data_IF_563225657527
#
_entry.id   IF_563225657527
#
_cell.length_a   1.000
_cell.length_b   1.000
_cell.length_c   1.000
_cell.angle_alpha   90.00
_cell.angle_beta   90.00
_cell.angle_gamma   90.00
#
_symmetry.space_group_name_H-M   'P 1'
#
loop_
_entity.id
_entity.type
_entity.pdbx_description
1 polymer ?
#
# COMPACT_ATOMS: atom_id res chain seq x y z
N UNK A 1 -9.25 24.84 21.58
CA UNK A 1 -10.59 24.72 20.09
C UNK A 1 -11.98 24.22 20.32
N UNK A 2 -12.03 23.92 22.04
CA UNK A 2 -13.15 23.46 22.89
C UNK A 2 -13.71 24.82 23.49
N UNK A 3 -12.85 25.74 23.71
CA UNK A 3 -13.49 26.63 24.67
C UNK A 3 -14.42 27.39 23.57
N UNK A 4 -14.34 27.40 21.63
CA UNK A 4 -14.87 27.86 20.89
C UNK A 4 -16.18 27.40 20.81
N UNK A 5 -16.80 26.04 20.96
CA UNK A 5 -17.65 25.43 20.90
C UNK A 5 -18.82 25.21 22.36
N UNK A 6 -18.20 25.96 23.09
CA UNK A 6 -18.83 26.21 24.77
C UNK A 6 -19.57 27.87 24.03
N UNK A 7 -18.74 28.63 23.24
CA UNK A 7 -19.54 29.87 23.49
C UNK A 7 -20.46 30.14 22.33
N UNK A 8 -20.20 29.13 21.25
CA UNK A 8 -21.18 29.00 20.16
C UNK A 8 -22.74 28.36 20.50
N UNK A 9 -22.41 27.65 21.36
CA UNK A 9 -23.78 26.72 22.68
C UNK A 9 -24.50 27.53 23.16
N UNK A 10 -24.05 28.36 23.55
CA UNK A 10 -24.05 29.70 24.36
C UNK A 10 -25.17 30.65 23.88
N UNK A 11 -24.61 30.99 22.55
CA UNK A 11 -25.28 32.05 21.65
C UNK A 11 -26.87 31.95 21.46
N UNK A 12 -26.45 30.86 20.86
CA UNK A 12 -27.42 29.68 20.55
C UNK A 12 -28.77 29.85 20.88
N UNK A 13 -28.91 29.60 22.30
CA UNK A 13 -29.74 28.87 23.26
C UNK A 13 -30.93 29.81 23.61
N UNK A 14 -30.18 31.17 23.62
CA UNK A 14 -30.89 32.19 23.71
C UNK A 14 -32.40 33.29 22.66
N UNK A 15 -32.26 32.49 21.83
CA UNK A 15 -32.78 33.12 20.82
C UNK A 15 -33.90 32.28 19.79
N UNK A 16 -34.48 31.00 20.18
CA UNK A 16 -35.20 30.29 19.85
C UNK A 16 -36.69 29.45 20.72
N UNK A 17 -37.51 30.19 21.28
CA UNK A 17 -38.75 30.08 21.47
C UNK A 17 -39.38 28.63 20.87
N UNK A 18 -39.85 27.11 20.93
CA UNK A 18 -40.70 27.20 20.48
C UNK A 18 -40.16 26.09 19.04
N UNK A 19 -39.85 24.87 18.83
CA UNK A 19 -39.69 23.68 17.88
C UNK A 19 -38.95 23.25 17.09
N UNK A 20 -37.62 24.26 16.79
CA UNK A 20 -36.25 23.83 15.99
C UNK A 20 -35.72 22.72 16.95
N UNK A 21 -35.62 22.60 18.18
CA UNK A 21 -34.67 21.77 19.55
C UNK A 21 -35.15 20.19 19.13
N UNK A 22 -36.17 19.82 18.09
CA UNK A 22 -35.99 18.43 17.89
C UNK A 22 -35.06 17.85 16.65
N UNK A 23 -35.03 18.78 16.02
CA UNK A 23 -34.67 18.48 14.27
C UNK A 23 -33.07 18.96 14.71
N UNK A 24 -32.97 19.74 15.01
CA UNK A 24 -31.27 20.11 15.62
C UNK A 24 -30.36 18.72 16.06
N UNK A 25 -30.90 18.52 17.47
CA UNK A 25 -30.15 17.41 17.98
C UNK A 25 -29.80 15.95 17.41
N UNK A 26 -31.06 15.92 16.26
CA UNK A 26 -30.83 14.70 15.75
C UNK A 26 -29.67 15.07 14.40
N UNK A 27 -29.57 15.79 13.66
CA UNK A 27 -28.60 16.28 12.95
C UNK A 27 -27.21 16.17 13.41
N UNK A 28 -27.16 17.01 14.85
CA UNK A 28 -25.96 17.33 15.33
C UNK A 28 -25.40 15.61 16.01
N UNK A 29 -26.25 15.02 16.70
CA UNK A 29 -26.12 13.28 17.23
C UNK A 29 -25.73 12.40 15.57
N UNK A 30 -26.07 12.96 14.62
CA UNK A 30 -26.12 12.01 13.50
C UNK A 30 -24.61 12.48 12.48
N UNK A 31 -23.79 13.35 12.80
CA UNK A 31 -22.91 14.30 12.03
C UNK A 31 -21.61 13.98 13.24
N UNK A 32 -21.45 13.80 14.74
CA UNK A 32 -20.86 13.19 15.72
C UNK A 32 -20.61 11.91 15.16
N UNK A 33 -21.83 11.16 15.13
CA UNK A 33 -21.50 9.41 15.06
C UNK A 33 -20.97 9.39 13.40
N UNK A 34 -21.13 9.72 12.41
CA UNK A 34 -20.81 9.62 11.48
C UNK A 34 -18.85 9.69 11.57
N UNK A 35 -18.79 11.03 12.23
CA UNK A 35 -17.11 11.70 12.33
C UNK A 35 -16.29 10.38 12.98
N UNK A 36 -17.25 10.03 14.29
CA UNK A 36 -16.36 9.23 15.30
C UNK A 36 -16.38 7.65 14.87
N UNK A 37 -17.86 7.51 13.71
CA UNK A 37 -17.33 6.34 12.95
C UNK A 37 -16.20 6.32 11.50
N UNK A 38 -16.09 7.49 11.39
CA UNK A 38 -14.63 7.47 10.54
C UNK A 38 -13.43 7.54 11.29
N UNK A 39 -13.77 8.06 12.28
CA UNK A 39 -12.17 8.17 12.93
C UNK A 39 -11.45 7.11 13.88
N UNK A 40 -12.54 5.74 14.27
CA UNK A 40 -12.37 4.54 14.33
C UNK A 40 -12.06 3.19 13.69
N UNK A 41 -12.47 3.90 12.36
CA UNK A 41 -12.35 3.23 11.15
C UNK A 41 -10.74 3.62 10.66
N UNK A 42 -10.34 4.69 10.67
CA UNK A 42 -9.21 4.89 10.47
C UNK A 42 -7.69 4.25 11.94
N UNK A 43 -8.61 3.95 12.96
CA UNK A 43 -7.68 3.73 14.27
C UNK A 43 -7.50 2.23 13.90
N UNK A 44 -8.60 1.36 13.84
CA UNK A 44 -8.43 -0.36 13.84
C UNK A 44 -7.69 -0.72 12.52
N UNK A 45 -7.48 0.23 11.70
CA UNK A 45 -7.04 -0.41 10.51
C UNK A 45 -5.34 -0.10 10.77
N UNK A 46 -4.88 1.27 11.26
CA UNK A 46 -3.80 1.61 11.74
C UNK A 46 -3.26 0.11 12.62
N UNK A 47 -3.59 -0.23 13.51
CA UNK A 47 -3.67 -1.18 14.37
C UNK A 47 -3.44 -2.61 13.74
N UNK A 48 -4.35 -3.12 12.95
CA UNK A 48 -4.04 -4.45 11.98
C UNK A 48 -2.97 -4.24 11.04
N UNK A 49 -2.25 -2.92 10.80
CA UNK A 49 -1.09 -2.72 9.82
C UNK A 49 0.05 -2.94 10.76
N UNK A 50 0.06 -2.64 12.14
CA UNK A 50 0.99 -2.36 12.86
C UNK A 50 0.66 -4.23 13.50
N UNK A 51 0.62 -4.62 13.75
CA UNK A 51 0.06 -5.94 14.29
C UNK A 51 0.47 -7.29 13.08
N UNK A 52 0.09 -6.86 11.97
CA UNK A 52 0.32 -7.52 10.49
C UNK A 52 1.69 -7.34 10.79
N UNK A 53 2.84 -6.41 10.69
CA UNK A 53 3.95 -5.80 10.55
C UNK A 53 4.75 -6.69 11.69
N UNK A 54 4.44 -6.53 12.96
CA UNK A 54 4.49 -7.51 13.83
C UNK A 54 4.63 -9.01 13.74
N UNK A 55 3.50 -9.92 12.78
CA UNK A 55 3.05 -11.02 12.93
C UNK A 55 4.29 -11.60 11.91
N UNK A 56 4.96 -10.61 11.00
CA UNK A 56 5.39 -10.71 10.00
C UNK A 56 7.12 -10.12 10.11
N UNK A 57 7.05 -9.86 11.17
CA UNK A 57 9.14 -10.06 12.18
C UNK A 57 9.35 -11.53 12.17
N UNK A 58 10.79 -11.38 12.51
CA UNK A 58 11.43 -12.62 13.00
C UNK A 58 11.13 -12.92 14.45
N UNK A 59 10.41 -12.02 14.92
CA UNK A 59 10.32 -12.42 16.74
C UNK A 59 9.06 -13.21 16.85
N UNK A 60 8.12 -13.86 15.82
CA UNK A 60 6.91 -14.08 15.69
C UNK A 60 7.42 -15.43 14.83
N UNK A 61 6.78 -16.89 14.87
CA UNK A 61 6.65 -17.78 14.04
C UNK A 61 5.29 -18.27 13.90
N UNK A 62 5.45 -19.07 12.92
CA UNK A 62 3.78 -19.42 12.84
C UNK A 62 3.43 -20.60 13.92
N UNK A 63 2.55 -20.75 14.43
CA UNK A 63 2.54 -21.53 15.93
C UNK A 63 2.21 -20.68 16.91
N UNK A 64 3.19 -20.16 17.08
CA UNK A 64 3.38 -18.65 17.82
C UNK A 64 1.96 -18.21 18.53
N UNK A 65 2.06 -17.72 19.70
CA UNK A 65 0.29 -17.11 20.55
C UNK A 65 1.13 -15.67 20.62
N UNK A 66 -0.07 -15.08 19.92
CA UNK A 66 0.38 -13.45 20.48
C UNK A 66 -0.48 -13.07 21.71
N UNK A 67 0.16 -11.94 22.44
CA UNK A 67 -0.27 -11.97 23.65
C UNK A 67 -1.67 -11.37 24.05
N UNK A 68 -2.25 -11.28 25.40
CA UNK A 68 -3.39 -11.26 25.33
C UNK A 68 -4.25 -10.20 24.65
N UNK A 69 -5.34 -10.16 23.98
CA UNK A 69 -5.92 -9.05 23.81
C UNK A 69 -5.97 -7.37 25.37
N UNK A 70 -6.22 -7.84 26.20
CA UNK A 70 -5.98 -6.77 27.46
C UNK A 70 -4.88 -6.51 27.27
N UNK A 71 -3.41 -6.96 27.02
CA UNK A 71 -2.16 -6.72 27.20
C UNK A 71 -1.92 -6.39 25.97
N UNK A 72 -1.92 -6.66 24.22
CA UNK A 72 -1.90 -5.84 23.39
C UNK A 72 -2.61 -4.66 23.25
N UNK A 73 -3.83 -4.48 23.61
CA UNK A 73 -4.86 -3.15 24.05
C UNK A 73 -3.88 -2.08 25.26
N UNK A 74 -3.38 -2.44 25.82
CA UNK A 74 -2.81 -1.58 26.48
C UNK A 74 -1.71 -0.95 26.23
N UNK A 75 -0.16 -2.08 25.85
CA UNK A 75 0.62 -1.80 24.88
C UNK A 75 0.18 -0.58 23.56
N UNK A 76 -0.81 -1.02 23.10
CA UNK A 76 -0.90 -0.50 21.57
C UNK A 76 -1.52 0.88 21.95
N UNK A 77 -2.22 1.22 23.36
CA UNK A 77 -3.00 2.46 24.12
C UNK A 77 -4.28 2.90 23.19
N UNK A 78 -4.98 1.25 23.39
CA UNK A 78 -6.44 1.22 22.63
C UNK A 78 -7.10 0.49 23.47
N UNK A 79 -8.63 0.90 23.02
CA UNK A 79 -9.53 0.03 23.99
C UNK A 79 -9.51 -1.26 23.13
N UNK A 80 -10.15 -2.27 23.96
CA UNK A 80 -10.13 -3.50 23.68
C UNK A 80 -10.99 -4.01 22.59
N UNK A 81 -11.87 -3.19 22.32
CA UNK A 81 -12.76 -3.08 20.95
C UNK A 81 -12.47 -2.86 19.68
N UNK A 82 -11.35 -2.03 19.64
CA UNK A 82 -10.67 -1.08 18.67
C UNK A 82 -9.63 -2.20 18.25
N UNK A 83 -9.16 -3.05 19.14
CA UNK A 83 -7.78 -4.09 18.96
C UNK A 83 -8.71 -5.52 18.34
N UNK A 84 -10.30 -5.93 18.82
CA UNK A 84 -10.89 -6.96 18.58
C UNK A 84 -11.03 -6.20 16.94
N UNK A 85 -11.73 -5.43 16.79
CA UNK A 85 -11.87 -5.47 15.07
C UNK A 85 -10.75 -5.00 14.61
N UNK A 86 -9.23 -4.64 15.05
CA UNK A 86 -8.64 -4.91 14.12
C UNK A 86 -8.14 -6.46 13.95
N UNK A 87 -8.02 -7.23 15.17
CA UNK A 87 -7.54 -8.91 14.95
C UNK A 87 -8.74 -9.37 13.98
N UNK A 88 -10.38 -9.10 14.12
CA UNK A 88 -11.02 -9.60 13.30
C UNK A 88 -10.57 -9.30 11.37
N UNK A 89 -9.96 -8.45 11.56
CA UNK A 89 -9.56 -8.15 9.47
C UNK A 89 -8.21 -9.17 9.43
N UNK A 90 -7.27 -9.21 10.93
CA UNK A 90 -6.24 -10.23 10.25
C UNK A 90 -6.26 -11.79 10.50
N UNK A 91 -7.85 -12.00 11.20
CA UNK A 91 -8.32 -13.04 10.97
C UNK A 91 -9.10 -13.53 9.62
N UNK A 92 -9.74 -12.99 9.05
CA UNK A 92 -10.74 -12.52 7.65
C UNK A 92 -9.34 -12.85 6.92
N UNK A 93 -7.98 -12.12 6.90
CA UNK A 93 -6.70 -12.49 6.54
C UNK A 93 -6.13 -14.06 6.33
N UNK A 94 -6.80 -14.77 7.36
CA UNK A 94 -6.39 -15.92 7.91
C UNK A 94 -4.79 -16.03 8.16
N UNK A 95 -4.27 -14.52 9.19
CA UNK A 95 -3.35 -14.53 9.40
C UNK A 95 -2.95 -15.05 10.91
N UNK A 96 -4.02 -15.17 11.78
CA UNK A 96 -4.37 -15.66 13.07
C UNK A 96 -5.64 -16.60 13.25
N UNK A 97 -5.35 -17.32 13.91
CA UNK A 97 -6.82 -17.64 14.52
C UNK A 97 -6.81 -17.85 15.92
N UNK A 98 -8.39 -17.70 16.28
CA UNK A 98 -8.90 -17.27 17.69
C UNK A 98 -9.26 -18.59 18.09
N UNK A 99 -8.85 -19.40 19.43
CA UNK A 99 -9.42 -20.65 19.76
C UNK A 99 -10.15 -20.21 20.94
N UNK A 100 -11.43 -20.36 21.40
CA UNK A 100 -12.01 -20.32 22.78
C UNK A 100 -10.98 -20.53 23.72
N UNK A 101 -10.71 -19.74 24.70
CA UNK A 101 -9.90 -19.91 25.93
C UNK A 101 -8.20 -20.01 25.76
N UNK A 102 -7.93 -20.49 24.76
CA UNK A 102 -6.52 -20.60 24.28
C UNK A 102 -5.85 -19.41 24.22
N UNK A 103 -6.24 -18.11 23.23
CA UNK A 103 -6.23 -16.79 23.12
C UNK A 103 -5.71 -17.07 21.38
N UNK A 104 -5.07 -16.01 20.84
CA UNK A 104 -4.91 -15.69 19.53
C UNK A 104 -3.26 -16.81 19.15
N UNK A 105 -3.83 -17.01 17.98
CA UNK A 105 -2.01 -18.28 17.56
C UNK A 105 -2.13 -17.66 16.05
N UNK A 106 -0.72 -17.29 15.60
CA UNK A 106 -0.44 -17.23 14.26
C UNK A 106 -0.85 -18.29 13.67
N UNK A 107 -1.37 -18.17 12.47
CA UNK A 107 -2.10 -19.34 11.59
C UNK A 107 -0.91 -19.31 10.33
N UNK A 108 -0.52 -18.13 9.88
CA UNK A 108 0.06 -17.83 8.71
C UNK A 108 0.83 -16.77 8.85
N UNK A 109 2.11 -16.46 8.53
CA UNK A 109 2.93 -15.15 8.19
C UNK A 109 2.01 -14.62 6.72
N UNK A 110 1.68 -13.38 6.44
CA UNK A 110 1.26 -12.68 5.62
C UNK A 110 2.82 -12.82 4.10
N UNK A 111 2.02 -14.12 3.48
CA UNK A 111 3.39 -14.72 2.44
C UNK A 111 3.70 -13.13 1.91
N UNK A 112 4.94 -12.54 2.15
CA UNK A 112 5.56 -11.32 1.46
C UNK A 112 5.21 -11.36 -0.35
N UNK A 113 4.63 -12.77 -0.80
CA UNK A 113 4.28 -13.22 -2.27
C UNK A 113 3.10 -12.23 -2.91
N UNK A 114 1.89 -12.25 -1.78
CA UNK A 114 0.87 -11.27 -2.43
C UNK A 114 0.77 -10.15 -2.33
N UNK A 115 1.66 -9.57 -1.60
CA UNK A 115 2.19 -8.11 -2.13
C UNK A 115 2.77 -7.65 -3.42
N UNK A 116 3.09 -8.51 -4.06
CA UNK A 116 3.92 -8.67 -5.49
C UNK A 116 2.40 -7.85 -6.88
N UNK A 117 1.49 -8.11 -6.74
CA UNK A 117 0.58 -8.01 -7.44
C UNK A 117 -0.78 -6.89 -6.71
N UNK A 118 0.03 -6.69 -5.92
CA UNK A 118 -0.71 -4.88 -5.19
C UNK A 118 0.38 -4.02 -5.54
N UNK A 119 1.43 -4.25 -5.69
CA UNK A 119 2.59 -3.17 -6.14
C UNK A 119 3.16 -2.58 -4.54
N UNK A 120 4.45 -2.12 -4.84
CA UNK A 120 4.95 -1.01 -3.58
C UNK A 120 4.60 -0.48 -2.42
N UNK A 121 3.17 0.19 -2.87
CA UNK A 121 2.82 0.97 -1.49
C UNK A 121 2.50 0.15 -0.83
N UNK A 122 1.60 -1.44 -0.95
CA UNK A 122 0.89 -2.06 -0.41
C UNK A 122 2.49 -2.91 0.51
N UNK A 123 3.21 -3.02 -0.39
CA UNK A 123 4.65 -3.87 0.39
C UNK A 123 5.69 -2.83 1.43
N UNK A 124 4.84 -1.78 1.36
CA UNK A 124 5.25 -0.97 2.65
C UNK A 124 4.26 -1.22 3.56
N UNK A 125 2.95 -1.18 3.59
CA UNK A 125 1.77 -1.04 4.48
C UNK A 125 1.80 -2.43 4.88
N UNK A 126 2.14 -3.61 4.45
CA UNK A 126 2.40 -4.86 5.41
C UNK A 126 3.42 -5.04 5.95
N UNK A 127 4.56 -4.17 5.74
CA UNK A 127 5.95 -4.63 6.23
C UNK A 127 5.86 -3.27 7.60
N UNK A 128 4.65 -2.43 7.62
CA UNK A 128 4.51 -1.39 8.29
C UNK A 128 5.55 0.57 8.14
N UNK A 129 6.22 0.11 7.11
CA UNK A 129 6.59 1.45 6.66
C UNK A 129 5.14 2.39 6.98
N UNK A 130 5.51 3.43 7.25
CA UNK A 130 4.25 4.60 7.25
C UNK A 130 5.16 6.10 6.51
N UNK A 131 6.37 6.04 6.22
CA UNK A 131 7.17 7.28 5.56
C UNK A 131 7.73 6.50 4.34
N UNK A 132 6.86 6.69 3.11
CA UNK A 132 7.48 6.26 1.99
C UNK A 132 6.77 6.98 0.54
N UNK A 133 7.51 6.98 -0.17
CA UNK A 133 6.77 8.23 -1.40
C UNK A 133 7.25 7.76 -2.70
N UNK A 134 6.83 7.94 -3.73
CA UNK A 134 6.97 7.63 -5.35
C UNK A 134 7.14 8.92 -6.03
N UNK A 135 8.13 9.36 -6.13
CA UNK A 135 8.71 10.15 -7.10
C UNK A 135 8.85 9.85 -9.01
N UNK A 136 7.86 10.78 -9.25
CA UNK A 136 8.02 10.77 -10.68
C UNK A 136 9.15 11.19 -11.49
N UNK A 137 10.08 10.82 -11.83
CA UNK A 137 11.61 11.04 -12.74
C UNK A 137 11.51 12.08 -14.15
N UNK A 138 10.49 10.96 -14.79
CA UNK A 138 10.25 11.14 -15.98
C UNK A 138 8.80 10.66 -16.72
N UNK A 139 7.61 11.14 -17.18
CA UNK A 139 6.69 10.85 -17.99
C UNK A 139 6.79 11.16 -19.31
N UNK A 140 6.59 10.19 -19.94
CA UNK A 140 6.49 10.49 -21.67
C UNK A 140 6.33 9.16 -22.31
N UNK A 141 5.24 9.94 -23.48
CA UNK A 141 4.54 9.06 -24.42
C UNK A 141 5.43 9.09 -25.71
N UNK A 142 5.33 7.75 -25.79
CA UNK A 142 6.73 7.62 -27.24
C UNK A 142 5.74 6.47 -27.88
N UNK A 143 6.49 5.93 -28.79
CA UNK A 143 6.13 4.58 -29.62
C UNK A 143 7.31 3.23 -29.11
N UNK A 144 6.61 2.36 -28.88
CA UNK A 144 6.86 1.21 -28.74
C UNK A 144 8.40 1.00 -29.38
N UNK A 145 9.67 0.50 -28.10
CA UNK A 145 10.45 0.39 -29.18
C UNK A 145 10.28 -1.72 -29.91
N UNK A 146 11.00 -2.06 -30.26
CA UNK A 146 10.74 -3.20 -30.85
C UNK A 146 10.90 -4.26 -29.53
N UNK A 147 11.64 -3.96 -29.07
CA UNK A 147 12.02 -5.08 -27.64
C UNK A 147 10.93 -4.62 -26.50
N UNK A 148 10.43 -2.98 -26.47
CA UNK A 148 8.89 -3.38 -25.55
C UNK A 148 7.88 -3.78 -26.27
N UNK A 149 7.67 -3.49 -27.30
CA UNK A 149 6.64 -4.33 -27.74
C UNK A 149 6.29 -5.28 -27.85
N UNK A 150 7.57 -6.85 -28.05
CA UNK A 150 7.27 -7.61 -27.71
C UNK A 150 7.06 -8.05 -26.38
N UNK A 151 7.90 -7.32 -25.67
CA UNK A 151 7.37 -7.82 -24.20
C UNK A 151 6.13 -7.44 -23.80
N UNK A 152 5.42 -6.15 -24.09
CA UNK A 152 4.16 -6.40 -23.99
C UNK A 152 2.67 -6.76 -24.73
N UNK A 153 3.77 -7.18 -26.21
CA UNK A 153 2.83 -8.31 -27.04
C UNK A 153 1.87 -6.93 -27.90
N UNK A 154 2.33 -6.17 -28.02
CA UNK A 154 1.64 -5.17 -29.00
C UNK A 154 2.57 -4.47 -29.90
N UNK A 155 1.96 -4.29 -31.09
CA UNK A 155 2.75 -3.73 -32.40
C UNK A 155 3.69 -3.20 -32.20
N UNK A 156 5.14 -3.15 -32.70
CA UNK A 156 5.82 -1.68 -33.15
C UNK A 156 5.56 -0.54 -33.42
N UNK A 157 5.66 0.38 -32.47
CA UNK A 157 5.33 2.08 -32.58
C UNK A 157 3.65 1.83 -32.42
N UNK A 158 3.08 1.10 -31.46
CA UNK A 158 1.88 1.44 -30.84
C UNK A 158 2.51 2.53 -29.31
N UNK A 159 1.71 3.72 -29.25
CA UNK A 159 2.23 4.05 -28.07
C UNK A 159 2.15 3.59 -26.58
N UNK A 160 2.83 3.67 -26.06
CA UNK A 160 2.98 3.83 -24.76
C UNK A 160 3.98 4.71 -23.94
N UNK A 161 3.41 4.83 -22.59
CA UNK A 161 4.14 5.72 -21.68
C UNK A 161 5.26 5.09 -21.42
N UNK A 162 6.00 5.82 -20.95
CA UNK A 162 7.82 5.75 -20.52
C UNK A 162 7.59 6.43 -19.26
N UNK A 163 7.47 5.35 -18.18
CA UNK A 163 7.69 6.22 -16.89
C UNK A 163 9.19 5.55 -15.89
N UNK A 164 9.41 6.51 -15.82
CA UNK A 164 10.25 6.50 -14.64
C UNK A 164 10.08 7.00 -13.25
N UNK A 165 10.46 6.17 -11.97
CA UNK A 165 10.46 6.77 -10.59
C UNK A 165 10.75 5.84 -10.06
N UNK A 166 11.66 6.99 -8.93
CA UNK A 166 12.45 6.40 -7.61
C UNK A 166 11.25 6.40 -6.22
N UNK A 167 11.52 5.39 -5.82
CA UNK A 167 10.92 4.84 -4.80
C UNK A 167 11.83 5.21 -3.44
N UNK A 168 11.20 5.90 -2.29
CA UNK A 168 11.95 5.99 -1.20
C UNK A 168 11.48 5.71 0.39
N UNK A 169 12.20 5.59 0.96
CA UNK A 169 12.13 5.03 2.22
C UNK A 169 12.54 6.28 3.33
N UNK A 170 11.74 7.01 4.00
CA UNK A 170 12.38 8.15 5.06
C UNK A 170 13.23 8.91 3.97
N UNK A 171 12.82 9.65 3.04
CA UNK A 171 13.64 9.90 2.50
C UNK A 171 14.56 9.26 1.73
N UNK A 172 15.65 7.80 1.31
CA UNK A 172 16.25 7.61 1.53
C UNK A 172 15.81 6.79 0.17
N UNK A 173 16.69 6.89 -1.27
CA UNK A 173 16.41 6.43 -2.49
C UNK A 173 16.56 4.42 -2.12
N UNK A 174 15.73 3.83 -2.72
CA UNK A 174 15.65 1.97 -2.27
C UNK A 174 15.84 1.72 -3.93
N UNK A 175 15.05 2.27 -4.65
CA UNK A 175 15.17 1.47 -5.85
C UNK A 175 14.48 2.25 -7.22
N UNK A 176 14.56 2.06 -8.32
CA UNK A 176 14.62 3.20 -9.52
C UNK A 176 13.80 1.99 -10.30
N UNK A 177 12.36 2.69 -10.57
CA UNK A 177 11.64 1.79 -11.63
C UNK A 177 11.20 2.52 -12.99
N UNK A 178 11.74 1.74 -14.04
CA UNK A 178 11.64 1.96 -15.13
C UNK A 178 10.17 1.29 -16.06
N UNK A 179 8.89 1.83 -16.20
CA UNK A 179 7.54 1.02 -16.47
C UNK A 179 7.42 1.59 -17.89
N UNK A 180 6.90 0.63 -18.85
CA UNK A 180 6.19 1.05 -20.00
C UNK A 180 4.86 0.08 -19.90
N UNK A 181 3.94 1.51 -20.04
CA UNK A 181 2.12 0.99 -20.18
C UNK A 181 1.63 1.47 -21.43
N UNK A 182 0.55 0.36 -22.03
CA UNK A 182 0.00 0.27 -23.00
C UNK A 182 -0.88 2.20 -23.32
N UNK A 183 -0.73 2.82 -23.77
CA UNK A 183 -1.42 3.94 -23.67
C UNK A 183 -3.44 3.69 -24.02
N UNK A 184 -3.26 2.97 -24.73
CA UNK A 184 -4.60 2.30 -25.22
C UNK A 184 -5.46 2.06 -24.25
N UNK A 185 -4.69 1.14 -23.65
CA UNK A 185 -5.61 0.90 -22.20
C UNK A 185 -5.74 1.66 -21.56
N UNK A 186 -4.66 2.64 -21.24
CA UNK A 186 -4.80 3.78 -19.94
C UNK A 186 -4.67 5.27 -20.32
N UNK A 187 -5.63 5.42 -21.55
CA UNK A 187 -5.36 6.43 -21.81
C UNK A 187 -5.47 8.17 -21.05
N UNK A 188 -6.13 8.09 -19.64
CA UNK A 188 -6.42 9.01 -18.83
C UNK A 188 -5.06 8.93 -18.04
N UNK A 189 -3.96 8.03 -17.69
CA UNK A 189 -2.84 8.26 -16.86
C UNK A 189 -2.02 9.09 -16.56
N UNK A 190 -1.99 9.40 -15.67
CA UNK A 190 -1.00 10.74 -15.15
C UNK A 190 -0.28 10.62 -14.23
N UNK A 191 0.57 11.71 -14.16
CA UNK A 191 1.65 11.95 -12.80
C UNK A 191 1.29 11.34 -11.29
N UNK A 192 -0.22 12.08 -10.89
CA UNK A 192 -0.80 11.70 -9.54
C UNK A 192 -0.84 10.93 -9.01
N UNK A 193 -1.54 9.62 -10.53
CA UNK A 193 -1.85 8.69 -10.34
C UNK A 193 -0.87 7.45 -10.13
N UNK A 194 0.42 8.15 -10.83
CA UNK A 194 1.87 7.26 -10.35
C UNK A 194 2.55 7.34 -9.22
N UNK A 195 2.47 8.71 -8.84
CA UNK A 195 2.70 9.12 -7.65
C UNK A 195 2.02 8.30 -6.25
N UNK A 196 0.95 8.50 -6.44
CA UNK A 196 0.43 7.49 -5.38
C UNK A 196 0.35 6.01 -5.56
N UNK A 197 -0.12 5.50 -6.76
CA UNK A 197 -0.09 4.15 -6.89
C UNK A 197 -0.51 3.61 -8.47
N UNK A 198 0.25 3.08 -9.74
CA UNK A 198 0.01 2.88 -10.72
C UNK A 198 -1.23 1.81 -10.29
N UNK A 199 -0.84 1.04 -9.79
CA UNK A 199 -2.00 -0.40 -9.89
C UNK A 199 -3.39 -0.47 -9.12
N UNK A 200 -3.36 1.17 -7.81
CA UNK A 200 -4.84 1.44 -7.30
C UNK A 200 -5.38 2.33 -8.80
N UNK A 201 -4.97 2.91 -9.19
CA UNK A 201 -5.42 3.78 -11.05
C UNK A 201 -6.06 2.41 -11.30
N UNK A 202 -5.50 1.29 -12.17
CA UNK A 202 -6.02 0.48 -12.99
C UNK A 202 -6.66 -0.03 -12.20
N UNK A 203 -7.23 -0.73 -10.91
CA UNK A 203 -7.89 -1.42 -10.12
C UNK A 203 -9.02 -0.15 -9.84
N UNK A 204 -9.12 0.84 -9.13
CA UNK A 204 -10.12 1.34 -9.17
C UNK A 204 -10.55 2.59 -10.07
N UNK A 205 -9.91 2.98 -10.99
CA UNK A 205 -10.35 3.85 -12.31
C UNK A 205 -10.69 3.01 -13.24
N UNK A 206 -9.37 2.63 -13.60
CA UNK A 206 -9.70 1.25 -15.18
C UNK A 206 -10.77 0.10 -14.67
N UNK A 207 -10.88 -0.24 -13.52
CA UNK A 207 -11.59 -1.52 -13.15
C UNK A 207 -10.53 -3.08 -13.86
N UNK A 208 -9.57 -2.81 -14.17
CA UNK A 208 -8.13 -3.49 -14.37
C UNK A 208 -7.75 -4.17 -12.96
N UNK A 209 -7.97 -5.52 -13.00
CA UNK A 209 -6.60 -5.92 -11.68
C UNK A 209 -6.27 -6.91 -12.04
N UNK A 210 -4.73 -6.77 -11.47
CA UNK A 210 -3.30 -7.62 -11.94
C UNK A 210 -4.13 -8.52 -11.26
N UNK A 211 -3.86 -10.17 -12.10
CA UNK A 211 -4.35 -11.19 -11.43
C UNK A 211 -2.35 -12.38 -11.15
N UNK A 212 -1.53 -11.77 -12.50
CA UNK A 212 -0.48 -12.17 -12.56
C UNK A 212 0.72 -11.55 -13.01
N UNK A 213 1.73 -11.90 -12.41
CA UNK A 213 3.14 -10.74 -12.54
C UNK A 213 4.46 -12.20 -12.72
N UNK A 214 4.96 -12.28 -14.35
CA UNK A 214 6.40 -12.81 -14.07
C UNK A 214 7.49 -12.05 -14.20
N UNK A 215 8.15 -12.67 -13.39
CA UNK A 215 9.59 -11.75 -12.54
C UNK A 215 10.72 -13.11 -13.08
N UNK A 216 11.79 -11.86 -13.50
CA UNK A 216 13.38 -12.61 -13.59
C UNK A 216 13.88 -11.54 -12.77
N UNK A 217 14.85 -12.05 -12.39
CA UNK A 217 15.87 -11.71 -10.76
C UNK A 217 17.32 -11.35 -12.26
N UNK A 218 18.32 -10.48 -12.05
CA UNK A 218 19.33 -10.85 -12.73
C UNK A 218 20.18 -9.61 -12.08
N UNK A 219 21.48 -9.53 -10.91
CA UNK A 219 22.20 -9.14 -10.66
C UNK A 219 22.88 -8.30 -11.30
N UNK A 220 23.40 -6.67 -11.86
CA UNK A 220 23.78 -5.63 -12.97
C UNK A 220 24.31 -5.00 -11.95
N UNK A 221 25.48 -4.78 -12.60
CA UNK A 221 26.41 -3.05 -12.01
C UNK A 221 25.51 -1.77 -12.24
N UNK A 222 25.57 -0.92 -10.76
CA UNK A 222 24.95 0.58 -11.32
C UNK A 222 25.37 1.28 -12.49
N UNK A 223 24.79 2.04 -13.99
CA UNK A 223 24.93 2.74 -14.97
C UNK A 223 25.39 4.18 -13.46
N UNK A 224 26.05 4.82 -14.32
CA UNK A 224 26.01 6.18 -13.75
C UNK A 224 25.34 6.67 -13.36
N UNK A 225 23.81 6.89 -14.34
CA UNK A 225 22.61 7.95 -13.60
C UNK A 225 22.14 6.75 -12.62
N UNK A 226 22.14 5.48 -12.18
CA UNK A 226 21.53 4.36 -11.60
C UNK A 226 22.47 4.81 -10.10
N UNK A 227 23.66 4.77 -10.45
CA UNK A 227 24.11 4.82 -9.31
C UNK A 227 23.87 6.85 -8.52
N UNK A 228 23.93 7.64 -9.58
CA UNK A 228 22.94 8.77 -8.63
C UNK A 228 21.81 9.16 -8.29
N UNK A 229 20.92 8.33 -8.68
CA UNK A 229 19.83 8.54 -8.99
C UNK A 229 19.20 7.62 -6.96
N UNK A 230 19.99 6.73 -7.10
CA UNK A 230 20.33 5.29 -6.16
C UNK A 230 20.93 6.32 -4.94
N UNK A 231 21.44 7.04 -4.89
CA UNK A 231 22.83 7.71 -4.18
C UNK A 231 23.80 6.15 -3.63
N UNK A 232 24.25 5.33 -4.74
CA UNK A 232 25.46 4.56 -4.10
C UNK A 232 26.92 4.93 -4.83
N UNK A 233 27.48 4.19 -4.72
CA UNK A 233 29.02 4.29 -5.27
C UNK A 233 28.86 3.87 -6.93
N UNK A 234 29.50 4.50 -7.66
CA UNK A 234 29.45 3.88 -9.37
C UNK A 234 29.82 2.35 -9.23
N UNK A 235 29.45 1.46 -9.97
CA UNK A 235 29.35 0.18 -10.23
C UNK A 235 28.99 -0.37 -9.06
N UNK A 236 28.06 -0.06 -8.00
CA UNK A 236 27.72 -1.06 -7.21
C UNK A 236 26.68 -1.90 -7.75
N UNK A 237 26.79 -3.17 -7.11
CA UNK A 237 25.85 -4.43 -7.14
C UNK A 237 24.05 -3.76 -6.99
N UNK A 238 23.49 -3.68 -8.18
CA UNK A 238 21.85 -4.11 -7.62
C UNK A 238 21.54 -5.29 -8.30
N UNK A 239 20.10 -5.32 -7.67
CA UNK A 239 18.92 -6.38 -8.27
C UNK A 239 18.29 -5.52 -9.51
N UNK A 240 17.98 -6.23 -10.40
CA UNK A 240 17.58 -5.86 -11.63
C UNK A 240 15.98 -6.94 -11.92
N UNK A 241 14.80 -6.12 -11.58
CA UNK A 241 13.54 -6.96 -11.16
C UNK A 241 13.10 -7.15 -12.58
N UNK A 242 12.99 -7.62 -13.68
CA UNK A 242 12.18 -7.77 -14.65
C UNK A 242 10.71 -8.13 -14.70
N UNK A 243 9.51 -7.47 -14.64
CA UNK A 243 8.41 -7.71 -14.52
C UNK A 243 7.03 -7.60 -15.36
N UNK A 244 6.21 -8.71 -15.98
CA UNK A 244 5.24 -8.44 -16.57
C UNK A 244 3.94 -8.42 -16.06
N UNK A 245 3.25 -7.70 -15.89
CA UNK A 245 1.97 -7.53 -15.42
C UNK A 245 0.75 -7.88 -15.85
N UNK A 246 -0.32 -8.70 -15.54
CA UNK A 246 -1.37 -9.76 -16.67
C UNK A 246 -2.51 -8.89 -16.10
N UNK A 247 -3.85 -8.33 -16.46
CA UNK A 247 -4.64 -8.19 -16.38
C UNK A 247 -5.74 -9.70 -16.15
N UNK A 248 -6.64 -9.32 -15.49
CA UNK A 248 -8.00 -10.76 -15.57
C UNK A 248 -8.31 -10.98 -16.60
N UNK A 249 -8.14 -10.49 -18.20
CA UNK A 249 -8.41 -11.02 -19.19
C UNK A 249 -7.32 -11.37 -20.03
N UNK A 250 -6.16 -11.56 -19.23
CA UNK A 250 -4.70 -12.22 -19.45
C UNK A 250 -4.10 -10.97 -20.53
N UNK A 251 -4.79 -10.03 -21.17
CA UNK A 251 -3.88 -8.77 -21.20
C UNK A 251 -2.95 -8.23 -20.91
N UNK A 252 -1.46 -7.98 -21.23
CA UNK A 252 0.21 -7.37 -20.72
C UNK A 252 -0.73 -5.68 -20.51
N UNK A 253 -0.34 -5.42 -19.46
CA UNK A 253 -0.70 -3.80 -19.17
C UNK A 253 0.25 -3.33 -18.65
N UNK A 254 1.61 -4.09 -18.31
CA UNK A 254 2.99 -3.26 -17.83
C UNK A 254 3.93 -3.93 -17.87
N UNK A 255 5.07 -3.69 -18.22
CA UNK A 255 6.26 -4.17 -18.12
C UNK A 255 7.44 -3.23 -17.88
N UNK A 256 7.99 -3.85 -16.62
CA UNK A 256 8.84 -2.48 -15.62
C UNK A 256 10.07 -3.23 -15.13
N UNK A 257 11.49 -2.46 -15.33
CA UNK A 257 12.79 -3.23 -15.07
C UNK A 257 12.98 -2.15 -13.52
N UNK A 258 13.01 -2.76 -12.84
CA UNK A 258 13.24 -2.26 -11.41
C UNK A 258 14.48 -2.54 -11.14
N UNK A 259 15.44 -1.60 -10.47
CA UNK A 259 16.30 -1.47 -9.90
C UNK A 259 16.72 -1.21 -8.52
N UNK A 260 17.01 -2.14 -7.75
CA UNK A 260 16.89 -2.60 -6.22
C UNK A 260 18.59 -1.97 -5.88
N UNK A 261 18.72 -1.49 -4.96
CA UNK A 261 19.79 -1.12 -4.30
C UNK A 261 19.58 -2.31 -2.53
N UNK A 262 20.91 -3.44 -3.23
CA UNK A 262 20.54 -4.47 -2.12
C UNK A 262 21.15 -4.18 -0.75
N UNK A 263 22.30 -3.47 -0.58
CA UNK A 263 22.61 -2.93 0.36
C UNK A 263 21.39 -2.65 1.36
N UNK A 264 20.15 -1.71 0.76
CA UNK A 264 18.85 -1.19 1.49
C UNK A 264 17.99 -1.75 1.89
N UNK A 265 17.36 -3.14 0.82
CA UNK A 265 16.50 -3.69 0.49
C UNK A 265 16.60 -4.97 -0.08
N UNK A 266 16.19 -5.68 0.91
CA UNK A 266 16.12 -7.43 1.05
C UNK A 266 14.95 -7.65 -0.03
N UNK A 267 15.01 -8.76 -0.92
CA UNK A 267 14.36 -9.47 -1.54
C UNK A 267 14.16 -10.87 -0.42
N UNK A 268 13.11 -11.38 0.03
CA UNK A 268 12.89 -12.33 1.23
C UNK A 268 12.03 -12.72 0.31
N UNK A 269 12.26 -14.50 -0.08
CA UNK A 269 11.10 -15.38 -0.80
C UNK A 269 11.10 -16.33 0.00
N UNK A 270 9.64 -16.83 0.63
CA UNK A 270 9.57 -17.84 1.30
C UNK A 270 8.11 -18.91 0.69
N UNK A 271 9.15 -20.19 -0.08
CA UNK A 271 8.31 -20.94 -0.73
C UNK A 271 7.66 -22.08 0.88
N UNK A 272 6.62 -22.49 0.57
CA UNK A 272 5.98 -23.47 1.37
C UNK A 272 5.58 -24.86 0.54
N UNK A 273 5.82 -25.51 0.59
CA UNK A 273 5.34 -27.17 0.48
C UNK A 273 3.86 -27.41 0.88
#
# INVERSE_FOLDING_TARGET
MARFIDELVLKFSLQCKNNLLFTLNYSLSCLTSATLSRHLKVIYKKIATELKARINSDDYAVGDMLPSEKALAAELKVSVMTLRKALALLEEEKLIARRHGSGTCIVRKSNYHGGELEGFNYQMQVVGVTNYRNKVIEFTLLDAPPAIAQQLKIQPGEKVYYVRRLRLIDEVPILVENSYIPFATFPWLSVGNLEQSKFNYFKKECHITIIESHRSYTPVLATREQAELLQVAPNSLLLRVQSISYAQNRAIVDFSEIYQNTSKYNVKHITRR
#
